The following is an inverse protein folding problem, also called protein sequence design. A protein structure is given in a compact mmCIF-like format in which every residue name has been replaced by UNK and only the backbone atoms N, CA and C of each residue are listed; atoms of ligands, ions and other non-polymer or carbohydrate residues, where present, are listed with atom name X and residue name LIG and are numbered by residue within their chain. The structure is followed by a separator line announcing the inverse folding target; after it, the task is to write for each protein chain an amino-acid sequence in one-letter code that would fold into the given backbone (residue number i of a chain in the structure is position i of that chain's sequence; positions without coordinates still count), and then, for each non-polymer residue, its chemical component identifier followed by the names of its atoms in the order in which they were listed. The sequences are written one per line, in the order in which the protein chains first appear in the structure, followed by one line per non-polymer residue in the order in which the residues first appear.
data_IF_695686820702
#
_entry.id   IF_695686820702
#
_cell.length_a   1.000
_cell.length_b   1.000
_cell.length_c   1.000
_cell.angle_alpha   90.00
_cell.angle_beta   90.00
_cell.angle_gamma   90.00
#
_symmetry.space_group_name_H-M   'P 1'
#
loop_
_entity.id
_entity.type
_entity.pdbx_description
1 polymer ?
#
# COMPACT_ATOMS: atom_id res chain seq x y z
N UNK A 1 -9.37 -57.56 35.30
CA UNK A 1 -9.46 -55.87 36.09
C UNK A 1 -8.24 -55.10 35.37
N UNK A 2 -9.27 -54.08 35.15
CA UNK A 2 -8.41 -53.05 34.35
C UNK A 2 -7.58 -52.49 35.23
N UNK A 3 -6.52 -51.93 34.64
CA UNK A 3 -5.54 -51.13 35.54
C UNK A 3 -4.64 -50.60 34.30
N UNK A 4 -5.56 -49.02 33.92
CA UNK A 4 -4.15 -48.66 32.88
C UNK A 4 -3.03 -47.72 33.34
N UNK A 5 -2.19 -47.18 33.14
CA UNK A 5 -1.32 -46.47 33.52
C UNK A 5 -1.04 -45.73 32.45
N UNK A 6 -1.43 -43.89 32.66
CA UNK A 6 -0.89 -42.86 32.02
C UNK A 6 0.58 -43.09 32.60
N UNK A 7 1.69 -42.19 32.89
CA UNK A 7 1.57 -40.60 31.98
C UNK A 7 3.37 -40.38 31.83
N UNK A 8 3.97 -39.71 30.92
CA UNK A 8 3.17 -38.91 29.78
C UNK A 8 4.20 -38.46 28.78
N UNK A 9 3.52 -37.91 27.29
CA UNK A 9 3.90 -37.02 26.43
C UNK A 9 3.95 -35.99 26.26
N UNK A 10 5.44 -35.52 26.48
CA UNK A 10 5.58 -33.70 26.42
C UNK A 10 4.44 -33.09 25.60
N UNK A 11 3.81 -32.41 25.95
CA UNK A 11 3.12 -31.11 24.58
C UNK A 11 3.85 -30.49 23.86
N UNK A 12 4.12 -31.07 22.34
CA UNK A 12 4.17 -30.21 21.45
C UNK A 12 3.24 -28.98 21.30
N UNK A 13 4.03 -28.02 21.97
CA UNK A 13 3.12 -26.79 21.57
C UNK A 13 2.91 -26.60 20.24
N UNK A 14 1.48 -26.03 19.70
CA UNK A 14 1.20 -25.82 18.58
C UNK A 14 1.33 -24.87 18.13
N UNK A 15 2.48 -24.30 17.58
CA UNK A 15 3.12 -23.58 16.44
C UNK A 15 2.01 -23.48 15.42
N UNK A 16 1.00 -22.20 15.83
CA UNK A 16 0.29 -22.12 14.34
C UNK A 16 0.83 -21.87 13.07
N UNK A 17 0.22 -23.15 12.23
CA UNK A 17 1.11 -23.60 11.21
C UNK A 17 0.57 -21.50 10.59
N UNK A 18 1.27 -20.94 9.12
CA UNK A 18 1.01 -20.26 8.24
C UNK A 18 -0.21 -20.41 7.28
N UNK A 19 -1.25 -20.16 6.94
CA UNK A 19 -2.00 -20.02 5.54
C UNK A 19 -1.58 -20.94 4.66
N UNK A 20 -1.64 -21.98 4.32
CA UNK A 20 -0.71 -23.03 3.42
C UNK A 20 -1.89 -22.41 2.46
N UNK A 21 -1.52 -21.48 1.09
CA UNK A 21 -2.44 -21.64 -0.50
C UNK A 21 -1.93 -23.00 -0.95
N UNK A 22 -2.00 -23.56 -0.76
CA UNK A 22 -1.68 -24.80 -1.82
C UNK A 22 -2.61 -25.25 -3.32
N UNK A 23 -1.93 -25.31 -4.34
CA UNK A 23 -2.38 -25.60 -5.63
C UNK A 23 -1.98 -27.23 -5.40
N UNK A 24 -2.98 -27.92 -5.54
CA UNK A 24 -2.57 -29.72 -5.80
C UNK A 24 -2.72 -30.11 -7.32
N UNK A 25 -1.57 -30.91 -8.02
CA UNK A 25 -1.88 -31.45 -9.00
C UNK A 25 -1.59 -30.37 -10.66
N UNK A 26 -0.72 -29.18 -10.27
CA UNK A 26 -0.74 -28.19 -11.12
C UNK A 26 0.16 -28.51 -12.05
N UNK A 27 -0.52 -29.19 -13.44
CA UNK A 27 0.24 -28.98 -14.66
C UNK A 27 0.38 -27.89 -15.38
N UNK A 28 1.75 -27.28 -15.31
CA UNK A 28 1.90 -26.11 -15.89
C UNK A 28 1.87 -26.20 -17.48
N UNK A 29 2.03 -27.08 -18.59
CA UNK A 29 1.58 -27.38 -19.52
C UNK A 29 0.91 -26.99 -19.81
N UNK A 30 -0.39 -27.62 -19.32
CA UNK A 30 -1.75 -27.76 -19.78
C UNK A 30 -2.13 -26.20 -19.34
N UNK A 31 -1.70 -25.97 -18.16
CA UNK A 31 -2.33 -24.06 -17.96
C UNK A 31 -1.48 -23.36 -18.90
N UNK A 32 0.09 -23.28 -19.32
CA UNK A 32 0.42 -22.31 -20.18
C UNK A 32 -0.08 -22.67 -21.15
N UNK A 33 -0.54 -23.72 -21.87
CA UNK A 33 -1.15 -23.86 -23.50
C UNK A 33 -0.02 -24.50 -24.47
N UNK A 34 0.87 -24.80 -23.70
CA UNK A 34 1.93 -25.52 -24.69
C UNK A 34 3.33 -25.03 -24.13
N UNK A 35 4.57 -25.30 -24.92
CA UNK A 35 5.81 -25.54 -24.75
C UNK A 35 6.24 -24.10 -24.66
N UNK A 36 6.96 -23.43 -24.52
CA UNK A 36 7.62 -22.41 -24.47
C UNK A 36 7.11 -20.87 -24.23
N UNK A 37 5.30 -21.48 -23.93
CA UNK A 37 4.42 -20.31 -23.06
C UNK A 37 5.22 -19.89 -21.56
N UNK A 38 4.67 -18.92 -21.59
CA UNK A 38 5.13 -18.08 -20.00
C UNK A 38 3.58 -18.47 -19.33
N UNK A 39 3.40 -18.38 -18.25
CA UNK A 39 2.38 -18.57 -17.28
C UNK A 39 2.88 -18.07 -15.89
N UNK A 40 2.24 -17.06 -15.63
CA UNK A 40 2.21 -15.98 -13.98
C UNK A 40 0.92 -16.91 -13.70
N UNK A 41 1.31 -16.81 -11.82
CA UNK A 41 0.41 -17.10 -11.10
C UNK A 41 0.62 -16.77 -9.79
N UNK A 42 0.06 -15.67 -9.09
CA UNK A 42 0.08 -14.75 -8.24
C UNK A 42 -0.79 -15.64 -6.97
N UNK A 43 0.46 -15.30 -5.87
CA UNK A 43 -0.62 -16.40 -4.41
C UNK A 43 -0.76 -15.05 -3.52
N UNK A 44 -0.70 -14.79 -2.25
CA UNK A 44 -1.39 -14.17 -1.14
C UNK A 44 -0.70 -14.56 0.02
N UNK A 45 0.42 -14.32 0.84
CA UNK A 45 0.33 -15.41 1.49
C UNK A 45 1.13 -14.23 2.54
N UNK A 46 0.56 -15.02 3.89
CA UNK A 46 1.46 -14.40 5.70
C UNK A 46 2.15 -15.27 5.80
N UNK A 47 3.44 -14.11 6.07
CA UNK A 47 4.48 -14.84 6.69
C UNK A 47 4.22 -14.91 7.88
N UNK A 48 5.43 -16.10 8.41
CA UNK A 48 5.54 -16.71 9.65
C UNK A 48 5.89 -15.62 11.04
N UNK A 49 5.83 -16.22 12.11
CA UNK A 49 6.46 -15.17 12.63
C UNK A 49 7.62 -14.45 12.94
N UNK A 50 8.65 -15.35 12.29
CA UNK A 50 9.68 -14.71 12.00
C UNK A 50 9.99 -14.21 11.28
N UNK A 51 8.84 -13.78 9.67
CA UNK A 51 9.00 -13.08 8.81
C UNK A 51 9.18 -13.99 7.44
N UNK A 52 9.28 -15.26 7.50
CA UNK A 52 9.89 -16.48 6.57
C UNK A 52 8.44 -16.79 5.70
N UNK A 53 8.36 -16.16 4.70
CA UNK A 53 8.03 -17.25 3.18
C UNK A 53 8.08 -18.17 2.88
N UNK A 54 7.67 -19.82 3.18
CA UNK A 54 7.90 -20.93 2.77
C UNK A 54 7.52 -20.93 1.46
N UNK A 55 8.20 -21.19 0.35
CA UNK A 55 7.41 -21.72 -0.21
C UNK A 55 8.05 -23.38 -1.09
N UNK A 56 6.94 -24.39 -1.17
CA UNK A 56 7.14 -25.44 -1.42
C UNK A 56 6.98 -25.99 -2.68
N UNK A 57 8.09 -26.42 -3.69
CA UNK A 57 7.59 -26.66 -4.74
C UNK A 57 7.70 -28.89 -4.40
N UNK A 58 6.42 -29.60 -4.73
CA UNK A 58 6.34 -30.67 -4.67
C UNK A 58 5.93 -31.35 -6.05
N UNK A 59 7.54 -32.10 -5.94
CA UNK A 59 7.31 -33.19 -7.34
C UNK A 59 6.17 -34.48 -7.15
N UNK A 60 5.21 -34.35 -7.98
CA UNK A 60 3.86 -35.21 -8.48
C UNK A 60 4.53 -36.34 -9.30
N UNK A 61 4.65 -35.95 -10.40
CA UNK A 61 5.25 -37.02 -11.72
C UNK A 61 6.57 -36.72 -12.34
N UNK A 62 6.49 -35.48 -12.53
CA UNK A 62 7.81 -34.81 -13.17
C UNK A 62 8.28 -33.64 -12.33
N UNK A 63 9.95 -33.04 -11.63
CA UNK A 63 10.38 -32.02 -11.33
C UNK A 63 9.21 -30.99 -11.39
N UNK A 64 9.17 -30.53 -10.28
CA UNK A 64 8.66 -29.34 -10.46
C UNK A 64 9.47 -27.84 -10.64
N UNK A 65 8.92 -26.87 -11.22
CA UNK A 65 9.38 -26.17 -12.25
C UNK A 65 9.33 -24.65 -11.96
N UNK A 66 10.25 -23.77 -12.12
CA UNK A 66 9.64 -22.47 -11.76
C UNK A 66 10.56 -21.61 -12.30
N UNK A 67 10.71 -20.71 -12.87
CA UNK A 67 11.65 -19.67 -13.93
C UNK A 67 11.91 -18.84 -13.00
N UNK A 68 11.20 -18.41 -12.24
CA UNK A 68 11.22 -16.45 -11.11
C UNK A 68 10.34 -17.12 -10.28
N UNK A 69 10.69 -16.38 -9.11
CA UNK A 69 9.77 -16.14 -7.88
C UNK A 69 9.89 -14.84 -8.01
N UNK A 70 8.98 -13.96 -7.64
CA UNK A 70 8.55 -12.21 -7.45
C UNK A 70 7.77 -12.24 -5.56
N UNK A 71 8.34 -11.72 -4.85
CA UNK A 71 7.89 -11.60 -3.50
C UNK A 71 7.16 -9.67 -3.06
N UNK A 72 6.48 -9.74 -3.30
CA UNK A 72 6.08 -8.36 -2.99
C UNK A 72 5.69 -7.94 -2.21
N UNK A 73 6.08 -7.23 -1.08
CA UNK A 73 4.86 -6.63 0.06
C UNK A 73 3.91 -6.44 -0.47
N UNK A 74 2.56 -6.28 0.48
CA UNK A 74 1.70 -5.42 0.54
C UNK A 74 1.90 -4.25 0.39
N UNK A 75 1.55 -3.20 -0.85
CA UNK A 75 1.89 -1.84 -1.22
C UNK A 75 0.02 -1.88 -2.05
N UNK A 76 0.13 -0.31 -1.11
CA UNK A 76 -1.04 0.59 -1.92
C UNK A 76 -0.39 1.59 -2.55
N UNK A 77 -1.06 2.18 -3.66
CA UNK A 77 -1.30 2.99 -4.60
C UNK A 77 -2.59 3.54 -4.62
N UNK A 78 -3.12 4.61 -3.92
CA UNK A 78 -4.61 5.26 -4.08
C UNK A 78 -4.09 6.71 -4.81
N UNK A 79 -5.19 6.80 -5.86
CA UNK A 79 -5.53 7.96 -6.41
C UNK A 79 -6.56 8.70 -5.55
N UNK A 80 -6.31 9.96 -4.74
CA UNK A 80 -7.64 10.17 -3.86
C UNK A 80 -8.50 11.04 -5.08
N UNK A 81 -9.58 11.03 -4.57
CA UNK A 81 -10.50 11.42 -5.55
C UNK A 81 -10.40 11.00 -6.89
N UNK A 82 -10.10 10.14 -7.33
CA UNK A 82 -9.94 9.77 -8.57
C UNK A 82 -10.11 8.37 -9.16
N UNK A 83 -10.35 8.40 -10.40
CA UNK A 83 -10.26 6.77 -11.26
C UNK A 83 -9.08 5.84 -10.78
N UNK A 84 -9.00 4.67 -10.82
CA UNK A 84 -8.17 4.11 -11.18
C UNK A 84 -6.54 4.71 -12.41
N UNK A 85 -5.52 4.50 -12.29
CA UNK A 85 -4.27 5.44 -13.13
C UNK A 85 -3.05 4.57 -12.86
N UNK A 86 -2.57 4.33 -14.06
CA UNK A 86 -1.29 3.33 -13.63
C UNK A 86 -1.45 2.17 -12.64
N UNK A 87 -0.09 1.99 -12.09
CA UNK A 87 -0.46 1.27 -10.73
C UNK A 87 -1.21 1.90 -9.83
N UNK A 88 -1.98 2.80 -9.54
CA UNK A 88 -2.68 3.42 -8.84
C UNK A 88 -4.33 3.36 -8.96
N UNK A 89 -4.52 2.51 -8.04
CA UNK A 89 -6.68 2.30 -7.51
C UNK A 89 -7.08 3.58 -7.75
N UNK A 90 -8.37 3.35 -8.06
CA UNK A 90 -9.23 4.53 -7.63
C UNK A 90 -9.19 4.86 -6.00
N UNK A 91 -9.87 5.97 -5.42
CA UNK A 91 -9.97 6.53 -4.63
C UNK A 91 -10.75 5.15 -3.82
N UNK A 92 -10.30 4.77 -2.74
CA UNK A 92 -10.21 3.88 -1.41
C UNK A 92 -9.77 4.57 0.07
N UNK A 93 -10.54 3.84 0.92
CA UNK A 93 -10.16 3.82 2.49
C UNK A 93 -10.29 5.43 3.30
N UNK A 94 -10.64 5.97 1.80
CA UNK A 94 -10.83 7.36 2.71
C UNK A 94 -12.21 7.91 3.69
N UNK A 95 -11.75 8.34 4.47
CA UNK A 95 -12.79 9.14 5.72
C UNK A 95 -13.05 10.56 5.75
N UNK A 96 -14.07 11.14 5.43
CA UNK A 96 -14.60 12.59 5.08
C UNK A 96 -13.83 13.08 3.98
N UNK A 97 -13.79 14.43 3.66
CA UNK A 97 -13.56 15.44 2.65
C UNK A 97 -14.49 15.23 1.63
N UNK A 98 -14.04 15.76 0.21
CA UNK A 98 -14.69 15.73 -0.98
C UNK A 98 -13.98 15.60 -1.81
N UNK A 99 -14.17 15.64 -3.24
CA UNK A 99 -13.70 15.02 -4.48
C UNK A 99 -13.54 16.25 -5.38
N UNK A 100 -11.72 16.53 -6.29
CA UNK A 100 -12.06 17.87 -7.40
C UNK A 100 -10.75 17.56 -8.20
N UNK A 101 -11.44 18.02 -9.20
CA UNK A 101 -10.49 17.38 -10.16
C UNK A 101 -10.50 18.49 -11.40
N UNK A 102 -8.93 18.48 -12.33
CA UNK A 102 -8.90 19.57 -13.14
C UNK A 102 -8.57 18.76 -14.45
N UNK A 103 -8.52 19.37 -15.63
CA UNK A 103 -7.77 19.11 -16.60
C UNK A 103 -6.62 19.62 -16.99
N UNK A 104 -5.94 20.20 -16.28
CA UNK A 104 -5.15 21.35 -16.75
C UNK A 104 -3.59 20.62 -16.32
N UNK A 105 -2.83 20.74 -17.14
CA UNK A 105 -1.16 19.52 -17.25
C UNK A 105 -0.76 20.12 -15.89
N UNK A 106 0.31 18.98 -15.38
CA UNK A 106 0.57 18.76 -13.96
C UNK A 106 2.56 19.02 -14.42
N UNK A 107 2.97 19.77 -13.97
CA UNK A 107 4.65 19.60 -14.18
C UNK A 107 5.11 18.66 -12.83
N UNK A 108 5.35 17.29 -13.29
CA UNK A 108 6.16 16.65 -12.59
C UNK A 108 7.97 16.52 -12.47
N UNK A 109 8.06 17.05 -13.54
CA UNK A 109 9.96 17.24 -13.74
C UNK A 109 10.77 17.54 -12.30
N UNK A 110 9.97 18.11 -11.06
CA UNK A 110 10.46 18.61 -9.99
C UNK A 110 10.41 17.31 -8.60
N UNK A 111 10.24 16.13 -9.24
CA UNK A 111 10.11 15.03 -8.27
C UNK A 111 10.59 13.79 -8.72
N UNK A 112 11.13 12.89 -7.83
CA UNK A 112 11.79 11.66 -8.50
C UNK A 112 10.54 10.35 -8.04
N UNK A 113 10.50 9.96 -9.37
CA UNK A 113 9.41 8.53 -9.58
C UNK A 113 8.25 9.46 -9.09
N UNK A 114 7.43 10.15 -9.79
CA UNK A 114 6.34 10.52 -10.04
C UNK A 114 5.22 9.65 -10.29
N UNK A 115 3.78 9.81 -9.41
CA UNK A 115 2.68 9.16 -10.29
C UNK A 115 2.48 9.65 -11.48
N UNK A 116 1.65 8.62 -12.02
CA UNK A 116 0.66 9.32 -13.22
C UNK A 116 0.23 10.24 -13.13
N UNK A 117 0.52 11.48 -14.12
CA UNK A 117 -0.06 12.88 -14.19
C UNK A 117 -1.11 13.12 -13.92
N UNK A 118 -2.15 12.09 -14.59
CA UNK A 118 -3.57 12.08 -13.48
C UNK A 118 -4.20 11.77 -12.06
N UNK A 119 -2.87 11.43 -11.55
CA UNK A 119 -3.54 11.48 -10.00
C UNK A 119 -2.93 12.88 -9.31
N UNK A 120 -2.51 13.32 -9.91
CA UNK A 120 -2.23 14.78 -9.50
C UNK A 120 -3.00 16.01 -10.22
N UNK A 121 -4.16 15.37 -10.66
CA UNK A 121 -5.37 16.14 -11.48
C UNK A 121 -6.57 15.87 -10.44
N UNK A 122 -6.29 15.13 -10.25
CA UNK A 122 -7.22 14.74 -8.60
C UNK A 122 -7.47 14.96 -7.29
N UNK A 123 -8.04 15.51 -7.01
CA UNK A 123 -7.52 15.57 -5.10
C UNK A 123 -8.89 15.06 -4.32
N UNK A 124 -8.84 14.77 -3.07
CA UNK A 124 -9.54 14.71 -2.28
C UNK A 124 -9.22 15.31 -1.33
N UNK A 125 -10.01 16.91 -0.77
CA UNK A 125 -10.29 17.68 -0.11
C UNK A 125 -11.05 17.75 1.33
N UNK A 126 -10.81 18.69 2.17
CA UNK A 126 -11.17 18.99 3.58
C UNK A 126 -10.46 18.71 4.63
N UNK A 127 -10.49 18.04 6.01
CA UNK A 127 -10.49 17.75 6.91
C UNK A 127 -11.05 16.39 6.54
N UNK A 128 -9.93 15.21 6.74
CA UNK A 128 -10.21 13.65 6.43
C UNK A 128 -9.07 12.80 6.88
N UNK A 129 -9.38 11.40 6.27
CA UNK A 129 -8.12 10.55 6.78
C UNK A 129 -8.38 9.46 6.11
N UNK A 130 -7.24 8.77 5.83
CA UNK A 130 -7.35 7.20 4.96
C UNK A 130 -6.74 6.42 5.71
N UNK A 131 -7.60 5.16 5.83
CA UNK A 131 -7.38 4.37 6.94
C UNK A 131 -6.84 2.84 5.95
N UNK A 132 -5.68 3.18 5.72
CA UNK A 132 -5.31 1.56 4.83
C UNK A 132 -4.83 0.45 5.19
N UNK A 133 -5.71 -0.89 5.10
CA UNK A 133 -6.07 -1.68 5.81
C UNK A 133 -5.14 -2.73 5.87
N UNK A 134 -5.03 -4.11 6.07
CA UNK A 134 -4.21 -5.17 5.52
C UNK A 134 -2.52 -4.91 5.10
N UNK A 135 -2.46 -4.10 6.25
CA UNK A 135 -0.50 -4.23 5.92
C UNK A 135 -0.05 -5.43 7.40
N UNK A 136 1.29 -5.95 7.13
CA UNK A 136 1.64 -6.53 8.44
C UNK A 136 1.72 -5.54 9.51
N UNK A 137 0.95 -6.01 10.79
CA UNK A 137 1.06 -5.34 12.01
C UNK A 137 2.35 -5.25 12.77
N UNK A 138 2.93 -4.27 13.34
CA UNK A 138 4.09 -3.65 13.36
C UNK A 138 5.88 -3.83 12.53
N UNK A 139 5.17 -4.22 11.21
CA UNK A 139 6.24 -4.00 10.60
C UNK A 139 6.11 -2.59 9.75
N UNK A 140 7.41 -1.83 9.36
CA UNK A 140 7.60 -0.59 8.86
C UNK A 140 7.59 -0.38 7.45
N UNK A 141 6.53 0.78 7.14
CA UNK A 141 6.58 1.32 5.02
C UNK A 141 7.15 2.42 4.79
N UNK A 142 7.05 2.28 3.87
CA UNK A 142 7.43 3.69 3.45
C UNK A 142 6.13 4.37 3.08
N UNK A 143 5.90 5.59 3.46
CA UNK A 143 4.53 6.34 3.08
C UNK A 143 4.76 7.52 2.21
N UNK A 144 4.01 7.51 1.16
CA UNK A 144 4.52 8.85 -0.41
C UNK A 144 3.25 9.48 0.06
N UNK A 145 3.18 10.75 0.25
CA UNK A 145 2.31 11.41 -0.15
C UNK A 145 2.00 12.18 -1.38
N UNK A 146 1.27 12.40 -2.34
CA UNK A 146 1.35 13.14 -3.38
C UNK A 146 0.22 14.44 -3.24
N UNK A 147 1.07 15.09 -3.67
CA UNK A 147 0.70 16.46 -3.67
C UNK A 147 0.51 17.33 -5.02
N UNK A 148 -0.58 18.29 -5.52
CA UNK A 148 -0.17 18.87 -6.23
C UNK A 148 -1.46 20.29 -6.00
N UNK A 149 -0.95 21.85 -6.20
CA UNK A 149 -2.00 22.78 -6.02
C UNK A 149 -2.63 22.94 -7.16
N UNK A 150 -3.89 22.84 -7.35
CA UNK A 150 -4.78 23.04 -8.95
C UNK A 150 -5.79 23.73 -8.27
N UNK A 151 -5.70 24.59 -7.09
CA UNK A 151 -7.06 25.45 -7.34
C UNK A 151 -6.49 26.88 -6.69
N UNK A 152 -6.12 27.39 -5.73
CA UNK A 152 -5.22 28.13 -5.49
C UNK A 152 -4.06 28.80 -6.58
N UNK A 153 -3.19 29.64 -6.32
CA UNK A 153 -2.40 30.65 -6.83
C UNK A 153 -1.41 31.37 -6.11
N UNK A 154 -0.87 31.44 -5.02
CA UNK A 154 -0.42 31.88 -4.71
C UNK A 154 -0.15 31.23 -3.06
N UNK A 155 0.90 31.78 -2.13
CA UNK A 155 0.86 30.75 -1.10
C UNK A 155 0.47 31.50 -0.01
N UNK A 156 0.03 30.48 1.00
CA UNK A 156 -0.38 31.03 2.46
C UNK A 156 -2.21 30.88 2.08
N UNK A 157 -2.99 31.04 0.97
CA UNK A 157 -4.24 30.64 0.47
C UNK A 157 -4.52 29.21 0.53
N UNK A 158 -3.49 28.25 1.54
CA UNK A 158 -3.74 27.03 1.99
C UNK A 158 -2.82 26.29 2.45
N UNK A 159 -3.46 26.18 3.67
CA UNK A 159 -2.47 25.48 5.01
C UNK A 159 -2.79 24.49 5.84
N UNK A 160 -2.24 23.36 5.88
CA UNK A 160 -2.97 22.22 6.76
C UNK A 160 -1.71 21.13 7.75
N UNK A 161 -2.07 20.74 8.44
CA UNK A 161 -1.36 19.57 9.37
C UNK A 161 -1.99 18.22 8.51
N UNK A 162 -0.37 17.12 8.67
CA UNK A 162 -0.27 15.97 8.25
C UNK A 162 -0.57 14.81 9.35
N UNK A 163 -1.04 13.85 9.73
CA UNK A 163 0.07 13.08 10.52
C UNK A 163 -0.40 11.79 10.44
N UNK A 164 0.47 10.89 10.58
CA UNK A 164 0.34 9.97 9.91
C UNK A 164 0.55 8.54 11.42
N UNK A 165 -0.69 7.92 11.52
CA UNK A 165 -0.62 6.93 13.06
C UNK A 165 -0.51 7.80 14.04
N UNK A 166 -1.31 9.04 13.91
CA UNK A 166 -1.60 10.64 15.12
C UNK A 166 -0.48 10.86 15.30
N UNK A 167 0.61 10.93 14.93
CA UNK A 167 2.23 11.52 14.71
C UNK A 167 2.36 12.98 13.79
N UNK A 168 2.58 13.87 13.88
CA UNK A 168 2.16 15.13 12.68
C UNK A 168 3.75 14.62 12.45
N UNK A 169 3.96 14.52 11.04
CA UNK A 169 4.80 14.64 9.99
C UNK A 169 4.58 15.76 9.17
N UNK A 170 3.97 16.46 8.92
CA UNK A 170 3.77 18.02 8.14
C UNK A 170 2.85 18.91 9.39
N UNK A 171 3.49 20.21 8.95
CA UNK A 171 3.10 21.12 10.29
C UNK A 171 2.85 22.81 9.11
N UNK A 172 1.73 23.03 9.19
CA UNK A 172 1.03 24.25 8.36
C UNK A 172 1.46 24.18 6.74
N UNK A 173 1.70 23.11 6.50
CA UNK A 173 2.24 22.92 5.09
C UNK A 173 1.25 23.24 4.00
N UNK A 174 2.21 24.22 2.72
CA UNK A 174 1.91 24.79 1.95
C UNK A 174 2.14 24.29 0.58
N UNK A 175 1.14 24.13 -0.15
CA UNK A 175 1.39 22.76 -1.11
C UNK A 175 2.29 24.17 -2.55
N UNK A 176 2.02 25.16 -2.62
CA UNK A 176 1.98 25.85 -3.29
C UNK A 176 3.15 26.71 -3.10
N UNK A 177 3.67 27.05 -1.84
CA UNK A 177 4.82 27.56 -1.74
C UNK A 177 6.45 26.37 -1.64
N UNK A 178 5.71 24.82 -1.42
CA UNK A 178 6.89 24.05 -1.41
C UNK A 178 6.75 23.45 -3.47
N UNK A 179 6.01 23.83 -4.21
CA UNK A 179 6.37 24.03 -5.27
C UNK A 179 6.69 24.49 -5.89
N UNK A 180 6.84 26.22 -5.57
CA UNK A 180 7.08 26.86 -6.30
C UNK A 180 6.00 27.66 -7.37
N UNK A 181 5.18 26.56 -7.38
CA UNK A 181 3.92 27.18 -8.81
C UNK A 181 2.58 26.16 -8.53
N UNK A 182 1.41 26.63 -9.29
CA UNK A 182 0.35 26.11 -9.15
C UNK A 182 0.62 24.56 -10.57
N UNK A 183 -0.40 24.07 -10.55
CA UNK A 183 -0.39 22.67 -11.20
C UNK A 183 0.80 21.91 -11.22
N UNK A 184 2.09 21.76 -10.02
CA UNK A 184 3.06 21.38 -9.99
C UNK A 184 3.51 20.11 -8.68
N UNK A 185 3.76 19.11 -9.34
CA UNK A 185 4.07 17.85 -8.11
C UNK A 185 4.95 18.29 -7.23
N UNK A 186 3.90 17.74 -5.78
CA UNK A 186 4.97 17.45 -4.77
C UNK A 186 4.35 16.16 -4.05
N UNK A 187 6.03 15.48 -3.79
CA UNK A 187 6.11 14.06 -3.23
C UNK A 187 6.94 14.29 -1.50
N UNK A 188 5.90 13.78 -0.55
CA UNK A 188 6.61 13.67 0.69
C UNK A 188 6.54 12.47 1.13
N UNK A 189 7.80 12.02 1.50
CA UNK A 189 7.82 10.48 2.21
C UNK A 189 8.48 10.38 3.64
N UNK A 190 7.66 9.23 4.63
CA UNK A 190 7.79 9.28 5.48
C UNK A 190 8.20 7.96 5.43
N UNK A 191 9.03 7.50 7.01
CA UNK A 191 8.57 5.89 8.00
C UNK A 191 7.37 5.54 8.41
N UNK A 192 6.17 4.98 8.39
CA UNK A 192 5.49 4.49 9.65
C UNK A 192 5.25 3.07 10.11
N UNK A 193 5.35 2.63 11.27
CA UNK A 193 4.87 1.23 11.64
C UNK A 193 3.25 1.02 11.79
N UNK A 194 3.06 -0.13 10.61
CA UNK A 194 1.20 -0.38 11.20
C UNK A 194 1.08 -0.92 12.10
N UNK A 195 0.16 -0.38 12.49
CA UNK A 195 -0.79 -0.66 14.01
C UNK A 195 -0.79 -1.97 14.33
N UNK A 196 -1.00 -2.13 15.42
CA UNK A 196 -2.03 -3.76 16.45
C UNK A 196 -2.88 -4.31 14.69
N UNK A 197 -3.88 -3.63 14.41
CA UNK A 197 -4.64 -4.19 13.36
C UNK A 197 -3.76 -4.18 11.71
N UNK A 198 -2.95 -3.95 11.78
CA UNK A 198 -2.45 -4.06 10.27
C UNK A 198 -2.40 -2.81 9.62
N UNK A 199 -3.17 -1.45 10.17
CA UNK A 199 -3.42 -0.39 9.49
C UNK A 199 -2.30 0.90 9.53
N UNK A 200 -2.22 1.12 8.49
CA UNK A 200 -1.89 3.11 9.03
C UNK A 200 -2.72 4.05 8.75
N UNK A 201 -2.86 4.86 9.30
CA UNK A 201 -3.62 6.33 9.14
C UNK A 201 -2.80 7.33 9.07
N UNK A 202 -3.62 7.99 7.71
CA UNK A 202 -3.06 9.25 7.25
C UNK A 202 -3.99 10.55 7.75
N UNK A 203 -4.18 10.91 8.66
CA UNK A 203 -5.05 12.69 8.60
C UNK A 203 -4.55 13.45 8.20
N UNK A 204 -5.12 14.40 7.70
CA UNK A 204 -4.79 15.75 6.75
C UNK A 204 -6.61 16.50 7.94
N UNK A 205 -5.63 17.59 8.41
CA UNK A 205 -6.37 18.54 9.14
C UNK A 205 -6.14 19.90 8.30
N UNK A 206 -6.93 20.35 7.88
CA UNK A 206 -7.17 22.39 7.44
C UNK A 206 -6.99 23.38 8.33
N UNK A 207 -6.18 23.79 8.61
CA UNK A 207 -5.44 25.07 9.18
C UNK A 207 -6.18 26.62 8.15
N UNK A 208 -5.59 27.00 6.76
CA UNK A 208 -6.28 27.51 6.33
C UNK A 208 -6.82 26.94 4.82
N UNK A 209 -8.00 27.01 4.33
CA UNK A 209 -8.75 26.77 3.76
C UNK A 209 -8.90 25.14 3.81
N UNK A 210 -8.96 24.47 2.74
CA UNK A 210 -9.21 23.14 2.87
C UNK A 210 -8.20 22.01 2.95
N UNK A 211 -7.65 21.11 3.86
CA UNK A 211 -6.63 20.48 3.25
C UNK A 211 -6.53 19.55 2.20
N UNK A 212 -5.88 19.51 1.59
CA UNK A 212 -5.64 17.95 0.33
C UNK A 212 -5.14 17.26 0.32
N UNK A 213 -4.68 16.52 -0.60
CA UNK A 213 -4.29 15.32 -1.00
C UNK A 213 -4.68 14.68 -2.47
N UNK A 214 -3.57 14.41 -3.30
CA UNK A 214 -3.63 14.01 -4.71
C UNK A 214 -3.62 12.55 -4.74
N UNK A 215 -2.47 11.72 -4.12
CA UNK A 215 -2.40 9.99 -4.10
C UNK A 215 -1.58 9.83 -2.83
N UNK A 216 -1.85 8.80 -2.41
CA UNK A 216 -1.16 7.95 -1.27
C UNK A 216 -0.08 6.59 -1.77
N UNK A 217 0.70 6.24 -1.58
CA UNK A 217 1.65 4.70 -1.81
C UNK A 217 1.95 4.61 -0.11
N UNK A 218 1.52 3.55 0.03
CA UNK A 218 2.26 2.71 1.03
C UNK A 218 2.88 1.57 0.89
N UNK A 219 3.77 1.57 1.10
CA UNK A 219 4.81 0.14 0.19
C UNK A 219 5.65 -0.41 1.56
N UNK A 220 5.98 -1.68 1.60
CA UNK A 220 6.85 -1.94 2.68
C UNK A 220 8.17 -2.07 2.42
N UNK A 221 8.76 -2.13 3.29
CA UNK A 221 10.52 -2.01 3.19
C UNK A 221 10.92 -2.97 3.13
#
# INVERSE_FOLDING_TARGET
MLNTKSDAGQGIKNQAASPKVCQSHFDIFAAAGGINTALVKAFTATADANGTLTLQFTTVKDNAKVNGIEVSLASYAINAGGGASGSFMADAFANGGQMYATTAGIDTSGVTNPAPAAVYQTERYGSLAYHVPGLKAGAAYTVRLHFAEIYFSASGQRTFNVAINGTQVLSNFDIYATAGAKNKAVVKAFTATADANGAITITLTSVIDNAKISGIEVQGN
#
